data_IF_014464025361
#
_entry.id   IF_014464025361
#
_cell.length_a   1.000
_cell.length_b   1.000
_cell.length_c   1.000
_cell.angle_alpha   90.00
_cell.angle_beta   90.00
_cell.angle_gamma   90.00
#
_symmetry.space_group_name_H-M   'P 1'
#
loop_
_entity.id
_entity.type
_entity.pdbx_description
1 polymer ?
#
# COMPACT_ATOMS: atom_id res chain seq x y z
N UNK A 1 -10.46 -28.77 65.95
CA UNK A 1 -9.58 -27.82 64.54
C UNK A 1 -10.64 -28.25 63.54
N UNK A 2 -10.36 -27.24 62.05
CA UNK A 2 -10.61 -27.58 61.15
C UNK A 2 -12.32 -27.73 60.74
N UNK A 3 -12.50 -26.18 60.83
CA UNK A 3 -14.20 -26.01 60.13
C UNK A 3 -13.66 -25.49 58.63
N UNK A 4 -13.84 -25.75 57.51
CA UNK A 4 -14.08 -25.90 56.48
C UNK A 4 -14.96 -24.01 55.82
N UNK A 5 -14.19 -22.79 55.37
CA UNK A 5 -15.05 -22.14 55.60
C UNK A 5 -14.98 -22.12 53.24
N UNK A 6 -16.34 -22.00 52.56
CA UNK A 6 -16.37 -22.27 51.36
C UNK A 6 -16.68 -20.68 51.15
N UNK A 7 -15.37 -20.50 50.37
CA UNK A 7 -15.56 -19.07 49.82
C UNK A 7 -16.09 -18.97 48.39
N UNK A 8 -16.95 -18.75 48.31
CA UNK A 8 -17.27 -18.36 46.81
C UNK A 8 -16.56 -17.37 45.65
N UNK A 9 -15.51 -17.75 45.00
CA UNK A 9 -15.03 -16.26 44.22
C UNK A 9 -15.71 -16.92 43.52
N UNK A 10 -16.76 -15.29 42.94
CA UNK A 10 -17.25 -14.80 41.67
C UNK A 10 -16.48 -14.34 40.68
N UNK A 11 -16.19 -14.99 39.76
CA UNK A 11 -15.85 -15.20 38.86
C UNK A 11 -16.39 -14.05 37.87
N UNK A 12 -16.21 -12.13 38.05
CA UNK A 12 -16.53 -11.45 37.03
C UNK A 12 -16.12 -11.57 35.95
N UNK A 13 -16.28 -12.06 34.59
CA UNK A 13 -16.05 -12.37 33.42
C UNK A 13 -16.67 -11.07 32.83
N UNK A 14 -15.55 -10.35 32.72
CA UNK A 14 -15.66 -9.08 31.82
C UNK A 14 -15.41 -9.53 30.78
N UNK A 15 -16.83 -9.79 30.22
CA UNK A 15 -16.72 -9.49 28.13
C UNK A 15 -16.87 -8.38 28.11
N UNK A 16 -15.91 -7.53 27.63
CA UNK A 16 -15.57 -6.50 26.95
C UNK A 16 -17.11 -6.54 25.84
N UNK A 17 -17.37 -5.77 25.60
CA UNK A 17 -18.35 -6.04 24.28
C UNK A 17 -17.32 -4.97 23.49
N UNK A 18 -16.97 -4.84 22.19
CA UNK A 18 -16.25 -4.94 21.22
C UNK A 18 -17.25 -3.02 20.79
N UNK A 19 -16.53 -1.81 21.25
CA UNK A 19 -17.60 -0.43 20.86
C UNK A 19 -17.84 -0.70 19.64
N UNK A 20 -19.38 -0.68 18.77
CA UNK A 20 -19.64 -0.95 17.78
C UNK A 20 -18.87 0.27 17.14
N UNK A 21 -18.04 0.05 15.75
CA UNK A 21 -17.75 0.80 14.81
C UNK A 21 -18.96 1.56 14.27
N UNK A 22 -18.82 3.09 14.37
CA UNK A 22 -19.28 4.03 14.22
C UNK A 22 -19.24 3.93 12.58
N UNK A 23 -20.11 4.12 11.88
CA UNK A 23 -20.11 3.87 10.58
C UNK A 23 -19.18 5.51 9.69
N UNK A 24 -17.95 5.26 9.33
CA UNK A 24 -16.79 6.38 8.78
C UNK A 24 -18.03 7.26 8.20
N UNK A 25 -17.93 8.48 9.08
CA UNK A 25 -18.11 9.57 8.18
C UNK A 25 -17.48 10.12 7.52
N UNK A 26 -15.95 9.69 7.27
CA UNK A 26 -15.33 10.45 6.18
C UNK A 26 -15.27 10.31 4.86
N UNK A 27 -14.52 10.84 4.03
CA UNK A 27 -14.41 10.89 2.24
C UNK A 27 -12.80 10.11 2.18
N UNK A 28 -12.68 9.45 1.32
CA UNK A 28 -11.90 9.28 0.67
C UNK A 28 -10.71 7.21 0.93
N UNK A 29 -9.19 7.16 0.54
CA UNK A 29 -9.01 6.13 0.65
C UNK A 29 -7.42 6.24 1.02
N UNK A 30 -6.77 5.95 2.01
CA UNK A 30 -5.42 6.18 1.99
C UNK A 30 -4.69 4.45 1.22
N UNK A 31 -3.88 4.95 0.11
CA UNK A 31 -3.40 3.91 -0.47
C UNK A 31 -1.97 3.03 -0.10
N UNK A 32 -1.42 3.68 0.87
CA UNK A 32 -0.23 3.67 0.78
C UNK A 32 0.24 3.69 2.67
N UNK A 33 -0.08 2.40 3.52
CA UNK A 33 0.09 2.70 5.22
C UNK A 33 0.78 1.36 5.36
N UNK A 34 1.85 1.43 5.87
CA UNK A 34 2.48 0.27 6.64
C UNK A 34 2.40 0.54 7.89
N UNK A 35 2.19 -0.95 8.35
CA UNK A 35 1.88 -1.67 9.41
C UNK A 35 2.95 -2.86 9.77
N UNK A 36 3.07 -2.74 11.13
CA UNK A 36 4.19 -3.70 11.89
C UNK A 36 3.82 -3.71 13.21
N UNK A 37 4.38 -5.53 13.18
CA UNK A 37 3.81 -6.10 14.29
C UNK A 37 4.39 -5.49 15.68
N UNK A 38 4.08 -5.89 16.98
CA UNK A 38 4.20 -5.60 18.55
C UNK A 38 6.10 -6.65 18.59
N UNK A 39 6.05 -7.61 17.99
CA UNK A 39 7.00 -8.49 18.22
C UNK A 39 8.38 -7.86 17.00
N UNK A 40 8.17 -7.54 15.88
CA UNK A 40 8.96 -6.99 14.84
C UNK A 40 9.58 -5.39 14.95
N UNK A 41 8.35 -4.61 15.28
CA UNK A 41 8.53 -3.31 14.72
C UNK A 41 10.30 -2.86 15.00
N UNK A 42 10.81 -3.07 16.28
CA UNK A 42 12.59 -2.52 16.92
C UNK A 42 13.13 -2.85 15.94
N UNK A 43 12.90 -3.98 15.19
CA UNK A 43 13.99 -4.88 14.22
C UNK A 43 14.05 -4.41 12.57
N UNK A 44 13.06 -3.77 12.07
CA UNK A 44 12.79 -2.87 11.33
C UNK A 44 13.90 -1.60 11.27
N UNK A 45 13.65 -1.42 9.83
CA UNK A 45 14.65 -0.35 9.82
C UNK A 45 14.43 1.43 10.01
N UNK A 46 12.92 1.06 10.33
CA UNK A 46 12.04 1.81 10.56
C UNK A 46 12.53 2.64 11.94
N UNK A 47 11.99 1.30 12.50
CA UNK A 47 12.18 1.24 14.43
C UNK A 47 13.94 1.54 14.88
N UNK A 48 14.34 0.42 14.00
CA UNK A 48 15.98 0.80 13.80
C UNK A 48 16.57 2.22 13.95
N UNK A 49 15.94 3.04 13.27
CA UNK A 49 16.21 4.56 13.35
C UNK A 49 15.50 5.11 13.72
N UNK A 50 14.33 5.20 14.55
CA UNK A 50 13.86 5.93 15.57
C UNK A 50 12.50 6.62 14.94
N UNK A 51 12.08 5.84 13.71
CA UNK A 51 10.94 6.95 12.92
C UNK A 51 9.93 6.61 13.38
N UNK A 52 9.56 5.74 14.46
CA UNK A 52 8.38 5.18 15.00
C UNK A 52 8.89 4.76 16.20
N UNK A 53 8.37 5.07 17.16
CA UNK A 53 8.57 5.12 18.72
C UNK A 53 7.82 3.92 19.35
N UNK A 54 6.82 2.84 18.70
CA UNK A 54 6.03 1.57 18.98
C UNK A 54 5.80 1.09 17.84
N UNK A 55 4.90 -0.30 17.93
CA UNK A 55 4.50 -1.06 16.48
C UNK A 55 3.45 -0.25 15.95
N UNK A 56 2.84 -0.38 14.98
CA UNK A 56 1.97 -0.10 14.00
C UNK A 56 0.88 -0.81 13.83
N UNK A 57 -0.17 -0.71 14.48
CA UNK A 57 -1.51 -1.98 14.81
C UNK A 57 -2.76 -0.95 14.12
N UNK A 58 -3.53 -1.72 14.16
CA UNK A 58 -4.85 -1.12 13.88
C UNK A 58 -5.59 0.17 14.08
N UNK A 59 -5.14 -0.33 15.77
CA UNK A 59 -5.47 1.00 16.41
C UNK A 59 -4.73 2.35 16.16
N UNK A 60 -3.67 2.32 15.86
CA UNK A 60 -2.82 3.22 15.60
C UNK A 60 -3.20 3.95 13.89
N UNK A 61 -3.65 3.36 12.91
CA UNK A 61 -4.30 3.51 11.91
C UNK A 61 -5.48 4.08 11.71
N UNK A 62 -6.58 3.61 12.60
CA UNK A 62 -8.08 4.06 12.72
C UNK A 62 -7.79 5.47 13.15
N UNK A 63 -7.25 5.83 14.30
CA UNK A 63 -6.47 7.11 14.43
C UNK A 63 -6.18 7.59 13.27
N UNK A 64 -5.29 7.67 12.87
CA UNK A 64 -4.54 8.34 11.94
C UNK A 64 -5.62 8.53 10.63
N UNK A 65 -6.33 7.75 10.10
CA UNK A 65 -7.53 7.91 9.29
C UNK A 65 -8.23 8.95 9.79
N UNK A 66 -8.76 8.20 10.87
CA UNK A 66 -10.13 9.38 11.72
C UNK A 66 -9.76 10.89 12.04
N UNK A 67 -8.16 11.27 12.10
CA UNK A 67 -7.71 12.35 12.17
C UNK A 67 -7.85 13.19 11.19
N UNK A 68 -7.50 12.53 9.71
CA UNK A 68 -7.66 13.22 8.69
C UNK A 68 -9.10 13.11 7.77
N UNK A 69 -10.04 12.66 8.87
CA UNK A 69 -11.20 12.36 8.59
C UNK A 69 -11.39 11.57 6.84
N UNK A 70 -10.54 10.08 7.00
CA UNK A 70 -10.52 9.20 5.80
C UNK A 70 -11.19 8.34 6.12
N UNK A 71 -11.88 7.67 5.16
CA UNK A 71 -12.92 6.69 5.28
C UNK A 71 -12.01 4.95 5.43
N UNK A 72 -11.20 4.99 4.30
CA UNK A 72 -10.92 3.40 3.85
C UNK A 72 -9.15 3.86 3.87
N UNK A 73 -8.40 3.05 4.49
CA UNK A 73 -6.99 2.59 3.71
C UNK A 73 -6.23 0.97 3.45
N UNK A 74 -5.07 0.99 2.80
CA UNK A 74 -4.66 0.11 2.45
C UNK A 74 -3.70 -0.16 3.29
N UNK A 75 -3.69 -1.07 4.06
CA UNK A 75 -2.98 -1.96 5.05
C UNK A 75 -1.69 -2.36 4.06
N UNK A 76 -0.40 -2.10 4.51
CA UNK A 76 0.97 -3.04 3.81
C UNK A 76 1.58 -3.35 4.80
N UNK A 77 1.73 -4.92 4.63
CA UNK A 77 2.63 -5.46 5.42
C UNK A 77 4.17 -4.99 5.52
N UNK A 78 4.80 -5.48 6.81
CA UNK A 78 6.07 -5.18 6.85
C UNK A 78 6.75 -6.13 6.56
N UNK A 79 6.21 -7.72 5.96
CA UNK A 79 7.14 -8.67 6.04
C UNK A 79 8.65 -8.26 5.41
N UNK A 80 8.63 -7.45 4.29
CA UNK A 80 9.49 -7.27 3.48
C UNK A 80 10.84 -7.08 4.29
N UNK A 81 10.82 -6.49 5.02
CA UNK A 81 12.07 -5.91 6.27
C UNK A 81 13.24 -7.59 6.81
N UNK A 82 12.20 -8.58 6.39
CA UNK A 82 12.34 -9.53 7.33
C UNK A 82 12.91 -10.79 6.01
N UNK A 83 14.07 -11.15 6.11
CA UNK A 83 14.87 -12.21 5.14
C UNK A 83 13.99 -13.65 5.78
N UNK A 84 13.95 -13.56 7.16
CA UNK A 84 13.48 -14.91 7.70
C UNK A 84 12.24 -15.30 7.10
N UNK A 85 11.62 -16.42 6.86
CA UNK A 85 10.48 -17.07 6.72
C UNK A 85 9.56 -16.66 7.92
N UNK A 86 9.73 -17.26 9.34
CA UNK A 86 8.73 -17.25 10.15
C UNK A 86 8.45 -15.68 10.46
N UNK A 87 9.24 -14.93 10.37
CA UNK A 87 9.31 -13.16 10.55
C UNK A 87 8.18 -12.71 9.75
N UNK A 88 8.35 -13.19 8.54
CA UNK A 88 7.77 -12.47 7.10
C UNK A 88 6.58 -12.92 7.24
N UNK A 89 6.29 -14.16 7.05
CA UNK A 89 5.15 -14.58 7.50
C UNK A 89 4.29 -14.88 9.15
N UNK A 90 4.91 -14.13 9.76
CA UNK A 90 4.03 -13.20 11.21
C UNK A 90 3.87 -12.27 10.58
N UNK A 91 4.68 -11.02 9.79
CA UNK A 91 3.93 -9.89 9.19
C UNK A 91 3.16 -10.16 8.82
N UNK A 92 2.89 -10.78 7.82
CA UNK A 92 1.60 -10.98 6.44
C UNK A 92 0.37 -11.40 7.64
N UNK A 93 0.60 -12.33 8.29
CA UNK A 93 -0.23 -13.37 9.35
C UNK A 93 -1.36 -12.00 10.37
N UNK A 94 -0.29 -11.03 10.90
CA UNK A 94 -0.80 -9.84 11.93
C UNK A 94 -1.52 -8.74 10.82
N UNK A 95 -0.77 -8.18 9.64
CA UNK A 95 -1.83 -7.82 8.74
C UNK A 95 -3.09 -8.31 8.31
N UNK A 96 -3.20 -9.26 8.08
CA UNK A 96 -4.50 -10.14 7.80
C UNK A 96 -5.18 -9.79 9.14
N UNK A 97 -4.99 -10.20 10.18
CA UNK A 97 -5.57 -9.75 11.82
C UNK A 97 -5.88 -8.56 11.75
N UNK A 98 -5.29 -7.67 11.73
CA UNK A 98 -5.28 -6.33 11.97
C UNK A 98 -6.51 -5.40 10.87
N UNK A 99 -6.49 -6.04 9.33
CA UNK A 99 -7.88 -6.11 8.01
C UNK A 99 -8.98 -6.51 8.84
N UNK A 100 -8.58 -7.97 9.09
CA UNK A 100 -10.20 -8.54 9.81
C UNK A 100 -10.76 -7.67 10.78
N UNK A 101 -10.34 -7.15 11.93
CA UNK A 101 -10.98 -6.58 12.87
C UNK A 101 -11.94 -4.95 12.24
N UNK A 102 -11.58 -4.65 10.96
CA UNK A 102 -12.20 -2.97 10.72
C UNK A 102 -12.33 -3.77 8.55
N UNK A 103 -13.17 -5.02 8.79
CA UNK A 103 -13.07 -5.69 7.29
C UNK A 103 -13.83 -4.26 6.59
N UNK A 104 -14.66 -3.57 6.64
CA UNK A 104 -15.29 -2.82 6.10
C UNK A 104 -14.40 -0.95 5.63
N UNK A 105 -13.48 -1.21 6.31
CA UNK A 105 -12.42 -0.54 6.61
C UNK A 105 -11.07 -0.49 6.07
N UNK A 106 -10.42 -1.58 6.27
CA UNK A 106 -9.06 -1.99 5.41
C UNK A 106 -9.42 -3.12 4.44
N UNK A 107 -8.08 -2.79 3.72
CA UNK A 107 -7.79 -4.06 3.16
C UNK A 107 -6.17 -4.43 2.75
N UNK A 108 -5.55 -5.11 2.85
CA UNK A 108 -4.86 -5.76 3.00
C UNK A 108 -3.60 -5.94 2.21
N UNK A 109 -2.43 -5.38 1.79
CA UNK A 109 -1.27 -5.89 1.26
C UNK A 109 -0.44 -6.78 1.46
N UNK A 110 -0.35 -8.01 1.21
CA UNK A 110 1.05 -9.28 1.81
C UNK A 110 1.97 -8.79 1.20
N UNK A 111 3.88 -8.98 1.58
CA UNK A 111 4.55 -8.50 1.36
C UNK A 111 5.36 -9.66 1.70
N UNK A 112 6.65 -10.05 0.27
CA UNK A 112 7.61 -11.20 0.64
C UNK A 112 9.05 -10.26 0.49
N UNK A 113 10.04 -10.45 1.11
CA UNK A 113 11.55 -10.77 0.23
C UNK A 113 11.49 -11.74 -1.05
N UNK A 114 11.92 -10.71 -2.27
CA UNK A 114 11.53 -11.35 -3.74
C UNK A 114 12.86 -12.73 -3.94
N UNK A 115 14.02 -12.07 -3.43
CA UNK A 115 15.05 -13.34 -3.63
C UNK A 115 15.33 -14.52 -2.56
N UNK A 116 13.84 -14.66 -2.14
CA UNK A 116 14.33 -15.56 -1.11
C UNK A 116 13.26 -16.81 -1.64
N UNK A 117 14.01 -18.14 -0.98
CA UNK A 117 13.11 -19.05 -2.27
C UNK A 117 11.72 -19.22 -1.67
N UNK A 118 11.15 -19.00 -0.39
CA UNK A 118 9.98 -19.12 0.00
C UNK A 118 8.90 -17.87 -0.64
N UNK A 119 9.27 -17.78 -1.73
CA UNK A 119 8.37 -15.58 -1.78
C UNK A 119 7.32 -16.13 -2.69
N UNK A 120 7.02 -17.18 -3.40
CA UNK A 120 6.31 -17.92 -3.92
C UNK A 120 5.12 -18.35 -2.94
N UNK A 121 5.49 -19.37 -2.49
CA UNK A 121 4.78 -19.73 -1.44
C UNK A 121 4.01 -19.06 -0.73
N UNK A 122 4.60 -17.83 -0.47
CA UNK A 122 4.30 -16.97 0.66
C UNK A 122 3.38 -16.52 -0.19
N UNK A 123 3.45 -15.71 -1.25
CA UNK A 123 2.56 -15.02 -2.21
C UNK A 123 0.91 -15.86 -2.11
N UNK A 124 1.48 -17.03 -2.48
CA UNK A 124 0.45 -18.17 -2.52
C UNK A 124 -0.75 -18.12 -0.91
N UNK A 125 0.33 -18.54 -0.30
CA UNK A 125 -0.43 -18.87 0.95
C UNK A 125 -1.03 -16.95 1.77
N UNK A 126 -0.46 -16.38 1.28
CA UNK A 126 -1.32 -14.44 1.42
C UNK A 126 -2.43 -14.50 0.85
N UNK A 127 -2.47 -14.83 -0.15
CA UNK A 127 -3.37 -14.59 -1.49
C UNK A 127 -5.10 -15.61 -0.74
N UNK A 128 -4.45 -16.83 -0.74
CA UNK A 128 -5.17 -18.13 -0.72
C UNK A 128 -5.75 -17.98 1.08
N UNK A 129 -5.06 -17.90 1.98
CA UNK A 129 -5.23 -18.61 3.18
C UNK A 129 -5.34 -16.79 4.06
N UNK A 130 -4.62 -16.38 4.21
CA UNK A 130 -4.78 -14.61 4.71
C UNK A 130 -5.92 -13.77 3.69
N UNK A 131 -6.19 -14.22 3.33
CA UNK A 131 -7.36 -13.53 2.03
C UNK A 131 -6.94 -12.25 1.62
N UNK A 132 -5.49 -11.67 2.11
CA UNK A 132 -4.73 -10.10 1.44
C UNK A 132 -5.30 -10.11 0.12
N UNK A 133 -5.73 -8.61 -0.20
CA UNK A 133 -5.76 -8.35 -1.86
C UNK A 133 -4.82 -8.04 -2.78
N UNK A 134 -4.16 -7.89 -2.05
CA UNK A 134 -2.61 -7.68 -3.31
C UNK A 134 -1.25 -7.94 -2.81
N UNK A 135 -0.44 -7.61 -3.71
CA UNK A 135 0.86 -7.67 -3.14
C UNK A 135 1.91 -6.31 -2.88
N UNK A 136 3.15 -6.27 -2.12
CA UNK A 136 3.75 -4.88 -2.16
C UNK A 136 5.17 -5.75 -2.16
N UNK A 137 6.14 -5.00 -2.74
CA UNK A 137 7.40 -5.28 -3.66
C UNK A 137 8.28 -4.16 -3.19
N UNK A 138 9.76 -4.22 -2.09
CA UNK A 138 10.37 -3.20 -1.98
C UNK A 138 11.61 -3.53 -2.27
N UNK A 139 11.65 -2.94 -3.37
CA UNK A 139 13.18 -3.48 -4.43
C UNK A 139 14.32 -2.79 -3.75
N UNK A 140 14.44 -1.53 -3.27
CA UNK A 140 15.53 -1.03 -2.65
C UNK A 140 15.91 -1.30 -1.36
N UNK A 141 14.87 -1.37 -0.70
CA UNK A 141 14.89 -2.30 0.58
C UNK A 141 15.58 -3.83 0.50
N UNK A 142 15.38 -4.44 -0.68
CA UNK A 142 15.71 -5.66 -1.27
C UNK A 142 17.20 -5.68 -2.21
N UNK A 143 18.10 -4.29 -2.00
CA UNK A 143 19.00 -4.08 -3.06
C UNK A 143 18.40 -5.07 -4.49
N UNK A 144 18.06 -4.86 -5.19
CA UNK A 144 17.37 -5.73 -6.54
C UNK A 144 17.51 -3.95 -7.49
N UNK A 145 18.18 -4.98 -8.40
CA UNK A 145 18.63 -4.19 -9.91
C UNK A 145 17.54 -4.47 -10.95
N UNK A 146 16.41 -4.12 -11.57
CA UNK A 146 15.62 -4.00 -12.58
C UNK A 146 16.54 -4.35 -13.23
N UNK A 147 17.90 -3.61 -13.90
CA UNK A 147 18.82 -4.33 -15.11
C UNK A 147 19.26 -5.34 -15.04
N UNK A 148 19.36 -6.09 -13.82
CA UNK A 148 19.80 -7.36 -13.56
C UNK A 148 18.86 -8.41 -14.72
N UNK A 149 19.51 -9.30 -15.08
CA UNK A 149 18.65 -10.60 -15.90
C UNK A 149 17.48 -11.33 -14.90
N UNK A 150 18.52 -11.59 -13.62
CA UNK A 150 17.93 -12.37 -12.72
C UNK A 150 17.21 -11.64 -12.14
N UNK A 151 17.41 -10.57 -11.38
CA UNK A 151 16.18 -10.12 -10.25
C UNK A 151 14.62 -9.69 -11.23
N UNK A 152 15.13 -9.40 -12.82
CA UNK A 152 14.13 -8.94 -13.51
C UNK A 152 13.19 -10.44 -13.42
N UNK A 153 13.73 -11.56 -13.59
CA UNK A 153 12.86 -12.63 -14.08
C UNK A 153 12.56 -13.35 -12.75
N UNK A 154 13.20 -12.90 -11.41
CA UNK A 154 12.13 -12.78 -10.29
C UNK A 154 10.93 -12.36 -10.07
N UNK A 155 11.03 -11.16 -10.18
CA UNK A 155 9.68 -9.83 -10.55
C UNK A 155 9.13 -10.65 -11.77
N UNK A 156 9.36 -11.08 -12.59
CA UNK A 156 8.47 -11.33 -13.86
C UNK A 156 7.72 -12.76 -13.58
N UNK A 157 8.13 -13.50 -12.27
CA UNK A 157 8.05 -14.69 -11.86
C UNK A 157 6.77 -14.62 -10.69
N UNK A 158 6.87 -13.43 -9.89
CA UNK A 158 5.97 -13.26 -9.07
C UNK A 158 4.81 -12.71 -9.11
N UNK A 159 4.99 -11.70 -10.19
CA UNK A 159 3.83 -11.42 -11.45
C UNK A 159 2.67 -12.26 -12.01
N UNK A 160 3.63 -13.45 -12.65
CA UNK A 160 2.73 -14.56 -13.05
C UNK A 160 1.76 -15.13 -12.32
N UNK A 161 2.83 -15.72 -10.84
CA UNK A 161 2.06 -16.11 -9.84
C UNK A 161 0.87 -15.60 -9.24
N UNK A 162 0.91 -14.05 -9.13
CA UNK A 162 -0.54 -12.87 -8.66
C UNK A 162 -1.00 -13.13 -9.84
N UNK A 163 -0.98 -13.54 -11.23
CA UNK A 163 -2.02 -13.40 -12.14
C UNK A 163 -2.79 -14.17 -12.10
N UNK A 164 -1.73 -15.46 -12.04
CA UNK A 164 -2.34 -17.21 -11.76
C UNK A 164 -3.31 -17.09 -10.44
N UNK A 165 -2.82 -16.66 -9.35
CA UNK A 165 -3.65 -16.90 -8.09
C UNK A 165 -5.04 -15.66 -8.27
N UNK A 166 -4.71 -14.58 -8.40
CA UNK A 166 -6.20 -13.82 -8.83
C UNK A 166 -5.75 -12.67 -9.96
N UNK A 167 -6.64 -12.61 -11.23
CA UNK A 167 -6.43 -12.14 -12.47
C UNK A 167 -6.88 -10.48 -11.87
N UNK A 168 -6.06 -9.78 -12.12
CA UNK A 168 -6.14 -8.08 -11.68
C UNK A 168 -5.71 -7.67 -10.06
N UNK A 169 -4.84 -8.57 -9.85
CA UNK A 169 -4.74 -8.31 -8.26
C UNK A 169 -3.43 -7.31 -8.45
N UNK A 170 -3.90 -6.37 -7.25
CA UNK A 170 -2.85 -5.29 -7.08
C UNK A 170 -1.63 -5.64 -6.60
N UNK A 171 -0.52 -4.94 -7.49
CA UNK A 171 0.81 -5.09 -6.73
C UNK A 171 1.49 -3.69 -7.03
N UNK A 172 2.00 -3.04 -5.36
CA UNK A 172 2.64 -1.86 -5.16
C UNK A 172 3.74 -2.13 -5.40
N UNK A 173 4.98 -1.02 -6.15
CA UNK A 173 5.90 -1.52 -6.30
C UNK A 173 6.76 -0.39 -6.18
N UNK A 174 7.52 -0.46 -5.23
CA UNK A 174 8.50 0.63 -4.68
C UNK A 174 9.89 0.23 -5.36
N UNK A 175 10.45 1.22 -6.03
CA UNK A 175 11.62 0.91 -6.62
C UNK A 175 12.79 2.13 -6.85
N UNK A 176 14.00 1.91 -7.12
CA UNK A 176 14.63 2.95 -7.34
C UNK A 176 14.65 4.01 -8.49
N UNK A 177 13.59 4.60 -7.89
CA UNK A 177 13.38 5.94 -8.76
C UNK A 177 14.56 6.99 -9.23
N UNK A 178 15.98 6.55 -8.65
CA UNK A 178 16.44 7.61 -8.82
C UNK A 178 17.66 6.87 -9.98
N UNK A 179 17.37 5.77 -10.54
CA UNK A 179 18.00 5.29 -11.65
C UNK A 179 17.03 5.23 -12.93
N UNK A 180 17.21 6.10 -14.08
CA UNK A 180 16.69 5.83 -15.47
C UNK A 180 16.51 4.43 -16.20
N UNK A 181 17.38 3.90 -15.76
CA UNK A 181 17.24 2.37 -16.69
C UNK A 181 16.70 1.38 -15.79
N UNK A 182 16.40 1.77 -14.20
CA UNK A 182 15.51 0.91 -13.74
C UNK A 182 13.97 1.43 -14.11
N UNK A 183 13.82 2.55 -13.64
CA UNK A 183 12.84 3.13 -14.02
C UNK A 183 12.09 2.74 -15.81
N UNK A 184 12.59 2.70 -17.23
CA UNK A 184 12.60 2.34 -18.23
C UNK A 184 12.30 0.67 -17.74
N UNK A 185 12.60 -0.26 -16.83
CA UNK A 185 12.47 -1.86 -16.71
C UNK A 185 11.36 -2.12 -16.30
N UNK A 186 11.08 -0.88 -15.41
CA UNK A 186 9.42 -1.00 -14.38
C UNK A 186 8.42 -0.45 -15.65
N UNK A 187 8.65 0.02 -15.85
CA UNK A 187 7.69 0.66 -17.01
C UNK A 187 7.33 -0.58 -18.24
N UNK A 188 8.40 -1.14 -18.74
CA UNK A 188 8.87 -2.40 -19.71
C UNK A 188 7.87 -3.64 -18.54
N UNK A 189 8.04 -3.76 -17.26
CA UNK A 189 7.26 -4.95 -16.15
C UNK A 189 6.07 -4.95 -16.71
N UNK A 190 5.31 -3.38 -16.41
CA UNK A 190 4.37 -3.39 -16.43
C UNK A 190 3.49 -3.68 -17.67
N UNK A 191 4.05 -3.31 -18.90
CA UNK A 191 3.67 -3.36 -20.43
C UNK A 191 3.81 -4.74 -20.64
N UNK A 192 4.55 -5.40 -20.02
CA UNK A 192 4.49 -7.56 -20.26
C UNK A 192 3.43 -8.01 -19.41
N UNK A 193 3.26 -7.50 -18.21
CA UNK A 193 2.28 -8.51 -17.41
C UNK A 193 0.84 -7.62 -17.02
N UNK A 194 -0.03 -7.32 -18.30
CA UNK A 194 -1.12 -7.16 -18.33
C UNK A 194 -2.18 -7.42 -17.44
N UNK A 195 -2.32 -8.89 -17.08
CA UNK A 195 -2.52 -9.95 -15.90
C UNK A 195 -3.05 -8.92 -14.46
N UNK A 196 -2.33 -8.61 -14.11
CA UNK A 196 -2.18 -7.52 -12.70
C UNK A 196 -2.40 -6.34 -12.79
N UNK A 197 -2.71 -5.46 -12.04
CA UNK A 197 -2.79 -3.96 -11.62
C UNK A 197 -1.09 -3.57 -10.79
N UNK A 198 -0.80 -2.91 -11.57
CA UNK A 198 0.62 -2.70 -10.96
C UNK A 198 0.29 -1.11 -10.70
N UNK A 199 0.96 -0.65 -9.34
CA UNK A 199 0.90 0.68 -8.94
C UNK A 199 2.69 0.85 -8.39
N UNK A 200 2.77 2.13 -9.87
CA UNK A 200 4.08 2.57 -9.17
C UNK A 200 4.48 3.35 -8.08
N UNK A 201 4.81 3.13 -6.83
CA UNK A 201 4.91 4.01 -5.77
C UNK A 201 5.69 5.67 -5.86
N UNK A 202 4.88 6.37 -5.23
CA UNK A 202 5.63 7.99 -5.57
C UNK A 202 5.71 8.67 -6.66
N UNK A 203 4.89 8.05 -7.42
CA UNK A 203 4.86 8.79 -8.82
C UNK A 203 5.75 8.67 -9.55
N UNK A 204 6.94 7.80 -9.55
CA UNK A 204 7.82 7.66 -10.57
C UNK A 204 9.25 8.60 -9.86
N UNK A 205 8.39 9.35 -9.02
CA UNK A 205 9.94 10.40 -8.00
C UNK A 205 10.18 11.45 -9.05
N UNK A 206 11.73 11.35 -9.18
CA UNK A 206 11.89 12.27 -10.36
C UNK A 206 11.92 12.25 -11.77
N UNK A 207 11.42 10.67 -12.52
CA UNK A 207 11.27 10.38 -13.93
C UNK A 207 9.76 10.66 -13.69
N UNK A 208 8.81 11.78 -13.61
CA UNK A 208 7.57 11.85 -13.47
C UNK A 208 7.05 12.40 -15.26
N UNK A 209 8.02 12.92 -15.91
CA UNK A 209 8.23 12.93 -16.92
C UNK A 209 7.80 12.03 -17.59
N UNK A 210 8.11 10.77 -17.55
CA UNK A 210 7.81 9.40 -18.08
C UNK A 210 6.35 9.04 -18.20
N UNK A 211 5.29 9.72 -17.06
CA UNK A 211 4.10 9.36 -17.46
C UNK A 211 4.00 10.25 -18.97
N UNK A 212 4.27 10.71 -20.08
CA UNK A 212 3.67 11.56 -20.95
C UNK A 212 3.93 10.37 -22.01
N UNK A 213 5.05 9.80 -21.81
CA UNK A 213 5.80 8.42 -22.71
C UNK A 213 4.23 7.26 -22.52
N UNK A 214 4.50 7.39 -21.14
CA UNK A 214 3.32 6.22 -20.54
C UNK A 214 1.98 6.05 -21.59
N UNK A 215 1.51 7.67 -21.36
CA UNK A 215 0.36 8.49 -21.99
C UNK A 215 0.73 7.52 -23.55
N UNK A 216 1.44 8.15 -24.15
CA UNK A 216 1.98 8.29 -25.58
C UNK A 216 1.71 6.73 -26.08
N UNK A 217 2.38 5.63 -25.61
CA UNK A 217 2.55 3.88 -25.63
C UNK A 217 1.08 3.46 -25.83
N UNK A 218 -0.04 3.95 -24.71
CA UNK A 218 -1.10 3.72 -24.79
C UNK A 218 -2.25 3.92 -25.79
N UNK A 219 -1.94 5.17 -26.33
CA UNK A 219 -2.43 5.51 -27.29
C UNK A 219 -2.11 5.11 -28.53
N UNK A 220 -1.00 4.95 -28.89
CA UNK A 220 -0.33 4.34 -30.16
C UNK A 220 0.00 2.84 -30.37
N UNK A 221 -0.23 2.25 -29.34
CA UNK A 221 -0.38 0.65 -29.13
C UNK A 221 -1.37 0.03 -28.38
N UNK A 222 -2.42 0.60 -28.38
CA UNK A 222 -3.62 -0.07 -28.24
C UNK A 222 -4.01 -1.25 -27.32
N UNK A 223 -3.87 -0.32 -25.70
CA UNK A 223 -4.22 -1.12 -24.64
C UNK A 223 -2.98 -1.48 -23.32
N UNK A 224 -1.64 -1.28 -23.81
CA UNK A 224 -0.33 -1.18 -23.32
C UNK A 224 -0.17 -0.38 -21.83
N UNK A 225 0.10 -0.97 -21.13
CA UNK A 225 -0.60 0.27 -20.03
C UNK A 225 -1.03 0.25 -19.22
N UNK A 226 -2.25 0.13 -19.40
CA UNK A 226 -4.02 0.17 -19.22
C UNK A 226 -3.60 -0.71 -17.38
N UNK A 227 -3.26 -1.26 -17.07
CA UNK A 227 -2.69 -2.09 -16.16
C UNK A 227 -2.12 -1.40 -15.20
N UNK A 228 -1.68 0.01 -15.55
CA UNK A 228 -0.41 0.62 -14.79
C UNK A 228 -1.00 1.82 -14.09
N UNK A 229 -0.94 2.10 -12.99
CA UNK A 229 -1.24 3.24 -11.86
C UNK A 229 -0.15 3.96 -11.04
N UNK A 230 -0.08 4.97 -10.37
CA UNK A 230 0.54 5.42 -9.56
C UNK A 230 -0.18 5.78 -8.16
N UNK A 231 0.50 5.71 -7.16
CA UNK A 231 0.80 6.69 -5.95
C UNK A 231 1.32 7.78 -5.94
N UNK A 232 1.00 8.88 -5.62
CA UNK A 232 1.65 10.27 -5.27
C UNK A 232 2.02 10.84 -3.87
N UNK A 233 2.37 9.91 -3.38
CA UNK A 233 2.70 10.10 -1.61
C UNK A 233 3.88 10.66 -1.34
N UNK A 234 4.87 10.28 -1.85
CA UNK A 234 6.18 11.04 -1.48
C UNK A 234 6.07 12.53 -2.83
N UNK A 235 5.97 12.49 -3.86
CA UNK A 235 5.58 13.45 -4.64
C UNK A 235 4.58 14.26 -4.58
N UNK A 236 3.99 14.49 -3.25
CA UNK A 236 3.27 15.34 -2.74
C UNK A 236 4.39 16.68 -1.95
N UNK A 237 4.96 16.08 -1.91
CA UNK A 237 6.13 16.63 -0.67
C UNK A 237 7.03 17.26 -1.52
N UNK A 238 7.50 16.51 -2.46
CA UNK A 238 9.30 16.29 -3.54
C UNK A 238 8.55 17.91 -4.30
N UNK A 239 7.20 17.91 -5.11
CA UNK A 239 6.94 18.99 -6.03
C UNK A 239 5.55 19.93 -5.30
N UNK A 240 5.99 20.44 -4.25
CA UNK A 240 4.46 21.31 -3.55
C UNK A 240 4.32 22.17 -4.58
N UNK A 241 3.07 22.89 -4.45
CA UNK A 241 3.14 24.51 -5.30
C UNK A 241 3.98 25.55 -4.84
N UNK A 242 4.09 26.15 -6.28
CA UNK A 242 4.93 27.16 -6.39
C UNK A 242 6.54 26.49 -6.27
N UNK A 243 7.29 25.30 -5.96
CA UNK A 243 8.32 24.83 -6.81
C UNK A 243 8.25 25.38 -8.33
N UNK A 244 9.88 25.05 -8.54
CA UNK A 244 10.19 25.22 -9.77
C UNK A 244 9.26 24.16 -10.97
N UNK A 245 9.83 22.46 -10.65
CA UNK A 245 8.84 21.48 -11.38
C UNK A 245 7.31 21.45 -11.18
N UNK A 246 6.40 22.48 -9.95
CA UNK A 246 4.93 22.20 -9.97
C UNK A 246 3.99 22.23 -11.36
N UNK A 247 4.26 23.19 -11.79
CA UNK A 247 3.31 23.45 -12.99
C UNK A 247 3.14 22.21 -14.37
N UNK A 248 4.62 21.81 -14.28
CA UNK A 248 4.78 20.69 -15.32
C UNK A 248 4.79 18.72 -14.41
N UNK A 249 4.84 18.81 -13.58
CA UNK A 249 4.57 17.90 -12.55
C UNK A 249 3.53 17.52 -12.69
N UNK A 250 2.20 18.64 -12.85
CA UNK A 250 0.65 18.91 -12.83
C UNK A 250 0.15 18.26 -13.94
N UNK A 251 0.96 18.85 -15.30
CA UNK A 251 0.71 18.76 -16.15
C UNK A 251 1.22 17.53 -17.09
N UNK A 252 2.16 16.42 -16.43
CA UNK A 252 2.26 15.07 -16.55
C UNK A 252 1.20 14.71 -15.91
N UNK A 253 0.78 14.30 -14.59
CA UNK A 253 -0.25 13.88 -14.33
C UNK A 253 -1.42 14.05 -15.13
N UNK A 254 -1.97 14.71 -15.36
CA UNK A 254 -3.14 14.89 -15.92
C UNK A 254 -3.45 14.87 -17.87
N UNK A 255 -1.37 14.61 -17.73
CA UNK A 255 -1.38 13.85 -19.34
C UNK A 255 -1.13 12.63 -19.26
N UNK A 256 -1.05 12.05 -17.74
CA UNK A 256 -0.76 10.36 -17.80
C UNK A 256 -2.55 9.77 -17.52
N UNK A 257 -3.66 10.48 -17.33
CA UNK A 257 -4.56 10.76 -17.05
C UNK A 257 -5.33 10.44 -15.33
N UNK A 258 -5.96 11.27 -14.80
CA UNK A 258 -6.12 10.95 -13.28
C UNK A 258 -6.86 10.03 -12.60
N UNK A 259 -7.55 9.33 -13.63
CA UNK A 259 -8.28 7.84 -13.72
C UNK A 259 -7.46 6.88 -13.12
N UNK A 260 -6.12 6.89 -12.96
CA UNK A 260 -5.23 6.11 -12.30
C UNK A 260 -3.77 6.81 -11.48
N UNK A 261 -4.21 8.22 -10.83
CA UNK A 261 -3.37 8.42 -10.11
C UNK A 261 -3.86 8.54 -8.51
N UNK A 262 -3.31 7.79 -7.46
CA UNK A 262 -3.80 7.15 -6.11
C UNK A 262 -3.49 8.02 -5.09
N UNK A 263 -4.21 8.52 -4.61
CA UNK A 263 -3.77 8.97 -3.26
C UNK A 263 -2.82 8.61 -1.78
N UNK A 264 -2.03 8.71 -1.24
CA UNK A 264 -1.22 7.43 -0.06
C UNK A 264 -0.40 8.70 0.78
N UNK A 265 -0.31 8.37 2.10
CA UNK A 265 0.70 9.18 2.61
C UNK A 265 1.76 8.53 2.87
N UNK A 266 2.19 7.07 2.50
CA UNK A 266 3.51 6.39 2.81
C UNK A 266 3.82 6.61 4.04
N UNK A 267 3.34 6.18 5.16
CA UNK A 267 2.64 6.29 6.93
C UNK A 267 3.59 5.10 6.86
N UNK A 268 5.11 5.39 7.31
CA UNK A 268 5.42 6.43 8.68
C UNK A 268 5.79 7.52 8.08
N UNK A 269 6.09 7.83 7.00
CA UNK A 269 6.98 9.01 6.33
C UNK A 269 6.03 10.37 6.61
N UNK A 270 4.77 10.08 6.36
CA UNK A 270 3.41 11.18 6.28
C UNK A 270 2.62 10.70 7.23
N UNK A 271 1.83 11.37 7.98
CA UNK A 271 0.49 11.26 8.53
C UNK A 271 -0.35 11.30 7.23
N UNK A 272 -1.71 10.55 7.89
CA UNK A 272 -2.80 10.70 6.45
C UNK A 272 -3.24 12.09 6.11
N UNK A 273 -3.19 12.78 7.66
CA UNK A 273 -3.37 14.21 7.73
C UNK A 273 -2.63 15.31 6.98
N UNK A 274 -1.35 15.05 6.97
CA UNK A 274 -0.63 15.90 6.27
C UNK A 274 -0.45 15.49 5.37
N UNK A 275 -0.53 14.52 4.02
CA UNK A 275 -0.81 14.09 2.75
C UNK A 275 -1.71 14.82 1.86
N UNK A 276 -3.31 14.79 3.27
CA UNK A 276 -4.26 15.44 2.59
C UNK A 276 -4.40 16.69 2.34
N UNK A 277 -3.49 17.22 3.46
CA UNK A 277 -3.18 19.26 3.74
C UNK A 277 -2.33 19.01 2.23
N UNK A 278 -1.44 18.29 1.95
CA UNK A 278 -0.41 18.59 0.64
C UNK A 278 -1.66 18.50 -1.02
N UNK A 279 -2.36 17.61 -0.51
CA UNK A 279 -3.19 17.32 -1.97
C UNK A 279 -4.01 17.86 -2.45
N UNK A 280 -4.67 18.65 -1.04
CA UNK A 280 -5.71 19.76 -0.92
C UNK A 280 -4.90 21.19 -1.86
N UNK A 281 -3.52 21.20 -1.45
CA UNK A 281 -2.80 22.28 -1.44
C UNK A 281 -2.72 22.52 -3.14
N UNK A 282 -2.76 21.25 -3.97
CA UNK A 282 -2.43 21.18 -5.38
C UNK A 282 -2.68 21.59 -6.22
N UNK A 283 -4.02 22.03 -6.15
CA UNK A 283 -5.00 23.00 -7.25
C UNK A 283 -5.74 21.97 -8.00
N UNK A 284 -5.67 20.36 -7.63
CA UNK A 284 -6.46 19.95 -8.63
C UNK A 284 -8.16 20.68 -9.01
N UNK A 285 -8.42 19.92 -9.73
CA UNK A 285 -10.20 20.09 -9.59
C UNK A 285 -11.28 19.37 -8.71
N UNK A 286 -12.72 19.70 -8.41
CA UNK A 286 -13.07 18.61 -7.59
C UNK A 286 -12.89 17.07 -8.37
N UNK A 287 -13.17 17.23 -9.45
CA UNK A 287 -13.87 15.72 -10.02
C UNK A 287 -11.97 14.82 -9.87
N UNK A 288 -10.91 15.62 -9.94
CA UNK A 288 -9.78 15.19 -10.23
C UNK A 288 -9.54 14.53 -9.06
N UNK A 289 -9.48 15.57 -8.01
CA UNK A 289 -9.54 14.82 -6.42
C UNK A 289 -10.79 13.69 -5.77
N UNK A 290 -11.05 13.37 -6.39
CA UNK A 290 -12.30 12.73 -5.93
C UNK A 290 -11.74 11.46 -6.52
N UNK A 291 -11.11 11.51 -7.88
CA UNK A 291 -10.49 10.24 -8.35
C UNK A 291 -9.36 10.15 -7.84
N UNK A 292 -8.35 10.82 -7.23
CA UNK A 292 -7.35 10.21 -6.65
C UNK A 292 -7.43 10.02 -5.23
N UNK A 293 -8.26 10.70 -4.51
CA UNK A 293 -8.38 10.40 -3.00
C UNK A 293 -9.45 9.02 -2.63
N UNK A 294 -10.20 8.96 -3.81
CA UNK A 294 -10.94 7.83 -3.75
C UNK A 294 -11.86 6.57 -4.65
N UNK A 295 -11.68 7.29 -6.33
CA UNK A 295 -12.47 6.41 -6.91
C UNK A 295 -11.17 5.64 -7.79
N UNK A 296 -10.36 5.65 -7.52
CA UNK A 296 -8.72 5.20 -8.22
C UNK A 296 -8.58 3.82 -7.54
N UNK A 297 -8.80 4.23 -6.44
CA UNK A 297 -8.38 2.89 -4.79
C UNK A 297 -9.60 2.12 -4.87
N UNK A 298 -11.01 2.69 -5.02
CA UNK A 298 -12.06 1.52 -5.09
C UNK A 298 -12.17 0.54 -6.43
N UNK A 299 -11.28 1.60 -7.56
CA UNK A 299 -11.09 0.22 -8.64
C UNK A 299 -10.09 -0.87 -8.64
N UNK A 300 -8.76 -0.32 -8.25
CA UNK A 300 -7.42 -0.98 -8.02
C UNK A 300 -7.89 -2.29 -6.72
N UNK A 301 -8.55 -1.45 -5.41
CA UNK A 301 -7.82 -2.36 -4.38
C UNK A 301 -9.25 -3.10 -3.95
N UNK A 302 -10.61 -3.03 -5.15
CA UNK A 302 -11.70 -3.54 -4.65
C UNK A 302 -12.55 -3.61 -3.66
N UNK A 303 -12.64 -2.90 -2.74
CA UNK A 303 -12.92 -1.76 -1.62
C UNK A 303 -14.11 -2.16 -1.87
N UNK A 304 -15.49 -2.84 -1.07
CA UNK A 304 -16.73 -2.67 -1.25
C UNK A 304 -17.49 -0.91 -0.82
N UNK A 305 -18.87 -0.96 -1.59
CA UNK A 305 -19.16 0.57 -1.66
C UNK A 305 -19.45 0.97 -0.68
N UNK A 306 -19.20 2.03 0.09
CA UNK A 306 -20.08 2.30 1.35
C UNK A 306 -21.75 2.40 1.37
N UNK A 307 -21.84 1.53 1.57
CA UNK A 307 -24.09 1.26 2.15
C UNK A 307 -24.15 2.50 2.76
N UNK A 308 -24.33 3.77 2.59
CA UNK A 308 -24.28 5.15 2.63
C UNK A 308 -26.14 4.91 3.28
N UNK A 309 -25.92 4.64 4.75
CA UNK A 309 -26.99 4.68 5.67
C UNK A 309 -27.65 5.95 6.12
#
# INVERSE_FOLDING_TARGET
MVTLSATILAVQVVTAVPALAQSPTGRGIDAHMHILSPENWMDSPVGAQGLIDAAIDVQTIVQLVDDAEIERAVLISGAYFFQDQERARHENEFTSQQVRAYPERFVGLCSVAPLQPWALDELEYCITSLELQGLKLHLVAENMNLTNPEHLGVIAGLLAEAAELKPGLPVLIDFNWTDDAQTFSLIQLAFTNPSVNIVMAHGLGHHYSELASIYLYRELLGGFGENLYIDISSTLFLYPPGSPPFENYIWHLRRFGMDRVLFGSDYPVKSSSEALEALEAMGFTPEEQNQILQDNALKVYGFQPSVRR
#
